data_IF_190626300661
#
_entry.id   IF_190626300661
#
_cell.length_a   1.000
_cell.length_b   1.000
_cell.length_c   1.000
_cell.angle_alpha   90.00
_cell.angle_beta   90.00
_cell.angle_gamma   90.00
#
_symmetry.space_group_name_H-M   'P 1'
#
loop_
_entity.id
_entity.type
_entity.pdbx_description
1 polymer ?
#
# COMPACT_ATOMS: atom_id res chain seq x y z
N UNK A 1 10.90 4.64 18.06
CA UNK A 1 10.60 3.19 19.30
C UNK A 1 10.12 2.46 18.36
N UNK A 2 10.91 1.23 18.23
CA UNK A 2 10.83 0.02 17.84
C UNK A 2 9.52 -0.97 18.75
N UNK A 3 9.21 -1.94 17.71
CA UNK A 3 7.71 -2.32 18.48
C UNK A 3 8.54 -4.08 18.08
N UNK A 4 7.87 -4.51 19.34
CA UNK A 4 8.12 -6.08 19.52
C UNK A 4 7.72 -6.86 19.06
N UNK A 5 7.98 -8.17 18.82
CA UNK A 5 7.34 -9.09 17.64
C UNK A 5 5.72 -9.49 18.69
N UNK A 6 6.22 -9.67 19.85
CA UNK A 6 5.06 -9.90 20.59
C UNK A 6 3.47 -8.38 20.78
N UNK A 7 4.05 -7.47 20.16
CA UNK A 7 2.99 -6.87 20.36
C UNK A 7 1.85 -6.98 19.46
N UNK A 8 2.13 -7.58 18.25
CA UNK A 8 1.53 -8.52 17.35
C UNK A 8 0.02 -9.25 17.82
N UNK A 9 -1.56 -8.56 17.43
CA UNK A 9 -1.98 -9.83 17.83
C UNK A 9 -1.98 -11.10 17.43
N UNK A 10 -2.30 -12.36 18.42
CA UNK A 10 -2.72 -13.92 17.66
C UNK A 10 -4.04 -13.44 16.64
N UNK A 11 -3.68 -13.85 15.32
CA UNK A 11 -4.71 -14.39 14.22
C UNK A 11 -4.16 -13.22 13.31
N UNK A 12 -2.97 -12.49 13.02
CA UNK A 12 -3.41 -10.78 12.24
C UNK A 12 -2.36 -11.65 11.24
N UNK A 13 -2.64 -11.08 10.38
CA UNK A 13 -1.98 -10.74 8.94
C UNK A 13 -0.49 -10.55 8.74
N UNK A 14 0.27 -11.34 8.41
CA UNK A 14 1.86 -10.75 8.22
C UNK A 14 2.12 -11.07 6.09
N UNK A 15 3.13 -10.55 6.10
CA UNK A 15 3.56 -10.37 5.17
C UNK A 15 5.17 -10.73 4.81
N UNK A 16 5.85 -12.03 4.72
CA UNK A 16 6.96 -12.48 4.25
C UNK A 16 7.47 -11.77 3.12
N UNK A 17 8.38 -10.88 2.93
CA UNK A 17 9.00 -10.76 1.84
C UNK A 17 10.69 -11.70 1.43
N UNK A 18 10.21 -12.56 0.97
CA UNK A 18 11.71 -13.70 0.31
C UNK A 18 12.42 -12.97 -0.63
N UNK A 19 14.02 -12.64 -0.47
CA UNK A 19 14.49 -12.73 -1.33
C UNK A 19 15.98 -13.67 -1.61
N UNK A 20 15.36 -14.06 -2.92
CA UNK A 20 16.77 -14.72 -3.25
C UNK A 20 17.73 -14.09 -4.50
N UNK A 21 18.60 -14.46 -4.82
CA UNK A 21 19.80 -14.23 -6.15
C UNK A 21 18.69 -13.58 -7.64
N UNK A 22 17.90 -14.36 -7.92
CA UNK A 22 16.79 -14.45 -8.96
C UNK A 22 15.75 -13.29 -8.64
N UNK A 23 15.08 -13.68 -7.92
CA UNK A 23 14.05 -13.33 -7.41
C UNK A 23 13.07 -12.41 -5.71
N UNK A 24 12.47 -11.48 -5.99
CA UNK A 24 11.93 -11.30 -5.06
C UNK A 24 10.04 -12.00 -5.01
N UNK A 25 9.78 -12.47 -4.03
CA UNK A 25 8.60 -12.52 -3.76
C UNK A 25 7.90 -12.28 -2.68
N UNK A 26 6.33 -12.28 -2.48
CA UNK A 26 5.78 -11.89 -1.81
C UNK A 26 4.60 -13.40 -1.34
N UNK A 27 4.64 -13.52 -0.12
CA UNK A 27 3.97 -14.85 0.91
C UNK A 27 3.13 -13.89 1.83
N UNK A 28 1.69 -14.57 1.80
CA UNK A 28 0.69 -14.58 3.19
C UNK A 28 1.06 -15.30 4.13
N UNK A 29 0.92 -14.77 5.53
CA UNK A 29 0.77 -16.02 6.59
C UNK A 29 -0.04 -15.13 7.36
N UNK A 30 -0.41 -16.04 8.34
CA UNK A 30 -0.94 -15.77 9.56
C UNK A 30 -0.37 -15.78 11.09
N UNK A 31 -0.11 -15.43 11.43
CA UNK A 31 0.71 -15.29 13.25
C UNK A 31 -0.46 -16.01 13.99
N UNK A 32 -0.44 -17.37 14.22
CA UNK A 32 -0.97 -18.42 14.78
C UNK A 32 -0.78 -18.08 16.68
N UNK A 33 0.31 -18.20 17.08
CA UNK A 33 1.30 -18.16 18.34
C UNK A 33 2.67 -17.41 18.82
N UNK A 34 2.18 -16.61 19.76
CA UNK A 34 3.85 -16.28 20.52
C UNK A 34 4.23 -17.39 21.41
N UNK A 35 5.68 -18.03 21.13
CA UNK A 35 6.17 -19.13 21.71
C UNK A 35 7.28 -18.16 22.74
N UNK A 36 7.73 -16.63 22.30
CA UNK A 36 8.74 -16.01 22.86
C UNK A 36 8.53 -14.60 22.30
N UNK A 37 8.83 -13.85 23.30
CA UNK A 37 8.94 -12.11 23.11
C UNK A 37 9.37 -12.11 21.45
N UNK A 38 10.43 -13.23 20.63
CA UNK A 38 11.12 -12.95 19.51
C UNK A 38 10.95 -13.83 18.85
N UNK A 39 10.29 -15.16 19.01
CA UNK A 39 9.66 -16.34 18.67
C UNK A 39 7.70 -16.43 18.23
N UNK A 40 7.32 -16.84 17.05
CA UNK A 40 6.11 -16.91 16.53
C UNK A 40 6.10 -18.14 15.84
N UNK A 41 4.98 -18.81 16.07
CA UNK A 41 4.55 -19.74 15.29
C UNK A 41 3.50 -19.37 14.12
N UNK A 42 3.79 -19.12 12.21
CA UNK A 42 2.86 -19.17 12.09
C UNK A 42 2.62 -20.27 10.83
N UNK A 43 1.57 -19.57 9.94
CA UNK A 43 0.86 -20.76 8.73
C UNK A 43 1.21 -20.00 7.43
N UNK A 44 1.60 -20.61 6.70
CA UNK A 44 1.75 -20.03 5.31
C UNK A 44 0.66 -19.97 4.50
N UNK A 45 0.38 -18.95 3.51
CA UNK A 45 -0.68 -19.00 2.64
C UNK A 45 -0.09 -19.46 1.41
N UNK A 46 -0.22 -20.44 1.17
CA UNK A 46 0.06 -21.53 -0.20
C UNK A 46 -0.55 -22.68 -0.86
N UNK A 47 -0.32 -22.81 -2.28
CA UNK A 47 -1.33 -23.57 -2.85
C UNK A 47 -0.71 -25.23 -3.14
N UNK A 48 0.54 -25.54 -2.00
CA UNK A 48 1.07 -26.75 -2.28
C UNK A 48 1.32 -27.53 -1.27
N UNK A 49 0.78 -28.58 -1.42
CA UNK A 49 1.58 -30.14 -0.26
C UNK A 49 2.89 -29.91 0.01
N UNK A 50 3.58 -29.58 -0.87
CA UNK A 50 5.24 -29.34 -0.38
C UNK A 50 5.55 -28.15 0.89
N UNK A 51 5.80 -28.69 1.75
CA UNK A 51 6.45 -27.91 2.60
C UNK A 51 7.60 -26.95 1.76
N UNK A 52 7.68 -25.43 2.02
CA UNK A 52 8.75 -24.69 1.92
C UNK A 52 10.26 -24.68 2.26
N UNK A 53 11.16 -24.75 1.87
CA UNK A 53 12.47 -24.33 2.57
C UNK A 53 13.24 -23.41 2.50
N UNK A 54 13.09 -22.83 3.41
CA UNK A 54 13.69 -21.03 3.67
C UNK A 54 15.65 -21.02 3.89
N UNK A 55 16.18 -22.43 3.45
CA UNK A 55 17.58 -22.35 3.25
C UNK A 55 18.01 -20.90 2.37
N UNK A 56 19.40 -20.43 3.13
CA UNK A 56 19.85 -19.41 1.69
C UNK A 56 18.86 -18.44 1.41
N UNK A 57 18.08 -17.88 1.66
CA UNK A 57 16.81 -16.75 1.52
C UNK A 57 17.28 -15.90 2.56
N UNK A 58 16.96 -14.41 2.70
CA UNK A 58 16.61 -13.16 3.23
C UNK A 58 15.19 -13.16 3.76
N UNK A 59 14.55 -13.23 4.28
CA UNK A 59 13.62 -12.37 4.53
C UNK A 59 13.17 -11.79 5.51
N UNK A 60 12.25 -10.51 4.89
CA UNK A 60 12.20 -9.51 5.69
C UNK A 60 10.15 -9.61 6.22
N UNK A 61 9.55 -9.52 7.46
CA UNK A 61 8.37 -9.76 7.65
C UNK A 61 7.87 -8.44 8.20
N UNK A 62 6.37 -7.81 7.25
CA UNK A 62 6.15 -6.90 7.42
C UNK A 62 4.40 -7.48 7.93
N UNK A 63 3.84 -6.01 8.77
CA UNK A 63 3.03 -5.87 9.54
C UNK A 63 2.56 -5.07 9.29
N UNK A 64 1.05 -4.43 8.75
CA UNK A 64 0.70 -2.99 8.99
C UNK A 64 -0.93 -2.92 9.79
N UNK A 65 -0.30 -2.10 10.79
CA UNK A 65 -1.67 -1.69 11.83
C UNK A 65 -2.37 -0.81 10.73
N UNK A 66 -3.87 -0.83 11.47
CA UNK A 66 -5.21 0.01 10.41
C UNK A 66 -4.79 1.33 9.79
N UNK A 67 -3.53 1.78 10.48
CA UNK A 67 -3.32 3.51 10.08
C UNK A 67 -2.51 3.22 8.90
N UNK A 68 -2.13 1.76 8.13
CA UNK A 68 -1.47 1.23 6.50
C UNK A 68 -0.35 2.30 6.61
N UNK A 69 0.94 2.20 7.74
CA UNK A 69 2.32 2.53 7.72
C UNK A 69 2.48 1.17 7.76
N UNK A 70 3.37 0.32 7.46
CA UNK A 70 3.76 -1.55 7.71
C UNK A 70 5.41 -0.76 8.76
N UNK A 71 5.81 -2.17 9.12
CA UNK A 71 6.24 -2.17 10.01
C UNK A 71 7.12 -3.36 9.66
N UNK A 72 8.30 -3.21 9.35
CA UNK A 72 9.18 -4.26 9.34
C UNK A 72 10.22 -4.77 10.22
N UNK A 73 10.10 -5.92 10.12
CA UNK A 73 11.08 -6.72 10.75
C UNK A 73 12.16 -7.34 9.90
N UNK A 74 13.60 -7.13 9.89
CA UNK A 74 14.70 -7.51 8.57
C UNK A 74 15.25 -8.39 8.93
N UNK A 75 15.62 -9.19 8.20
CA UNK A 75 16.55 -10.59 8.16
C UNK A 75 15.61 -11.84 9.29
N UNK A 76 14.46 -11.89 9.32
CA UNK A 76 13.72 -12.97 9.92
C UNK A 76 14.19 -14.35 9.34
N UNK A 77 14.53 -15.26 10.31
CA UNK A 77 14.70 -16.78 10.36
C UNK A 77 13.13 -17.58 10.25
N UNK A 78 13.06 -18.67 9.40
CA UNK A 78 11.45 -18.87 9.47
C UNK A 78 12.20 -20.25 9.08
N UNK A 79 11.77 -21.25 10.11
CA UNK A 79 12.17 -22.92 9.85
C UNK A 79 10.91 -24.02 9.87
N UNK A 80 11.06 -24.70 9.36
CA UNK A 80 9.60 -26.40 9.69
C UNK A 80 9.33 -26.23 11.08
N UNK A 81 8.29 -26.19 11.65
CA UNK A 81 7.80 -26.52 12.82
C UNK A 81 6.65 -27.56 12.72
N UNK A 82 6.68 -28.62 13.05
CA UNK A 82 5.46 -29.50 12.91
C UNK A 82 4.66 -29.23 11.52
N UNK A 83 3.41 -28.89 11.85
CA UNK A 83 2.77 -28.57 10.45
C UNK A 83 2.72 -27.12 10.13
N UNK A 84 2.89 -26.34 11.10
CA UNK A 84 3.24 -24.84 11.29
C UNK A 84 5.14 -24.69 10.29
N UNK A 85 5.04 -23.46 10.64
CA UNK A 85 6.49 -22.84 10.55
C UNK A 85 6.74 -21.88 12.10
N UNK A 86 7.94 -22.02 12.53
CA UNK A 86 8.47 -21.13 13.27
C UNK A 86 9.00 -20.08 12.84
N UNK A 87 9.13 -18.66 13.31
CA UNK A 87 9.79 -17.66 13.09
C UNK A 87 10.16 -16.85 13.89
N UNK A 88 11.74 -16.55 13.60
CA UNK A 88 12.40 -15.74 15.16
C UNK A 88 12.67 -14.47 14.32
N UNK A 89 12.32 -13.50 14.99
CA UNK A 89 13.47 -11.82 14.85
C UNK A 89 14.36 -11.79 15.82
N UNK A 90 15.01 -11.06 14.97
CA UNK A 90 16.50 -10.70 15.85
C UNK A 90 16.69 -8.80 16.33
N UNK A 91 15.55 -8.32 15.86
CA UNK A 91 15.69 -6.95 16.05
C UNK A 91 14.13 -6.74 16.29
N UNK A 92 14.12 -5.47 17.25
CA UNK A 92 12.43 -4.64 17.42
C UNK A 92 12.40 -4.05 15.31
N UNK A 93 10.79 -4.50 15.07
CA UNK A 93 10.12 -3.86 14.05
C UNK A 93 9.86 -2.64 14.06
N UNK A 94 10.55 -2.17 12.75
CA UNK A 94 10.66 -0.59 12.50
C UNK A 94 9.35 0.05 11.51
N UNK A 95 8.63 1.37 11.89
CA UNK A 95 7.53 1.98 10.49
C UNK A 95 8.32 2.05 9.59
N UNK A 96 7.81 1.59 8.73
CA UNK A 96 8.51 1.99 7.23
C UNK A 96 7.67 2.71 6.59
N UNK A 97 7.50 4.10 6.28
CA UNK A 97 7.25 4.50 5.44
C UNK A 97 7.85 4.62 3.89
N UNK A 98 7.12 3.95 3.47
CA UNK A 98 7.81 3.84 1.72
C UNK A 98 7.17 5.08 1.06
N UNK A 99 6.63 5.99 1.33
CA UNK A 99 6.00 7.01 1.33
C UNK A 99 6.73 7.97 1.02
N UNK A 100 7.15 8.60 0.12
CA UNK A 100 7.95 10.07 0.16
C UNK A 100 7.03 11.13 0.53
N UNK A 101 5.95 10.77 0.30
CA UNK A 101 5.04 12.39 0.22
C UNK A 101 3.52 11.46 0.94
N UNK A 102 3.47 12.65 2.28
CA UNK A 102 1.52 12.28 2.96
C UNK A 102 0.89 12.27 1.63
N UNK A 103 -0.41 11.16 2.22
CA UNK A 103 -1.63 10.99 0.96
C UNK A 103 -2.61 11.49 1.50
N UNK A 104 -3.83 12.38 1.50
CA UNK A 104 -5.05 12.92 1.77
C UNK A 104 -6.26 11.83 0.86
N UNK A 105 -7.09 11.18 1.71
CA UNK A 105 -8.52 11.01 1.37
C UNK A 105 -9.17 12.88 0.75
N UNK A 106 -9.64 12.11 -0.32
CA UNK A 106 -10.21 13.69 -0.86
C UNK A 106 -12.11 13.56 -1.41
N UNK A 107 -12.29 11.89 -2.35
CA UNK A 107 -13.84 12.20 -2.28
C UNK A 107 -14.18 12.78 -3.77
N UNK A 108 -13.86 13.48 -3.92
CA UNK A 108 -14.25 14.55 -5.19
C UNK A 108 -14.51 14.42 -6.26
N UNK A 109 -15.61 14.86 -6.80
CA UNK A 109 -15.74 15.03 -8.13
C UNK A 109 -15.30 15.69 -9.01
N UNK A 110 -14.31 15.00 -9.61
CA UNK A 110 -13.16 15.92 -11.07
C UNK A 110 -13.40 15.30 -12.25
N UNK A 111 -13.25 16.10 -12.99
CA UNK A 111 -13.56 16.34 -14.33
C UNK A 111 -12.24 15.91 -15.11
N UNK A 112 -12.16 14.66 -15.88
CA UNK A 112 -11.32 13.92 -16.33
C UNK A 112 -10.98 14.45 -17.58
N UNK A 113 -9.87 14.45 -18.43
CA UNK A 113 -9.44 15.14 -19.53
C UNK A 113 -8.64 14.36 -20.04
N UNK A 114 -8.84 13.71 -21.71
CA UNK A 114 -7.39 13.01 -22.26
C UNK A 114 -7.62 14.05 -23.55
N UNK A 115 -6.33 13.76 -24.42
CA UNK A 115 -6.33 14.31 -25.79
C UNK A 115 -7.30 13.42 -26.72
N UNK A 116 -8.21 14.28 -27.15
CA UNK A 116 -8.78 13.24 -28.56
C UNK A 116 -9.73 12.42 -27.66
N UNK A 117 -10.60 12.31 -26.30
CA UNK A 117 -11.04 12.12 -25.91
C UNK A 117 -12.27 12.75 -25.36
N UNK A 118 -13.70 12.69 -25.21
CA UNK A 118 -14.42 13.82 -24.57
C UNK A 118 -14.44 13.69 -22.81
N UNK A 119 -13.98 14.64 -22.17
CA UNK A 119 -14.30 14.57 -21.00
C UNK A 119 -15.15 13.99 -20.26
N UNK A 120 -14.98 13.40 -18.72
CA UNK A 120 -15.59 12.26 -18.05
C UNK A 120 -15.27 12.97 -17.01
N UNK A 121 -16.32 12.29 -15.99
CA UNK A 121 -16.40 12.91 -14.62
C UNK A 121 -15.79 11.31 -14.04
N UNK A 122 -14.86 11.12 -12.71
CA UNK A 122 -14.64 10.50 -12.12
C UNK A 122 -14.48 11.00 -10.39
N UNK A 123 -14.17 10.12 -9.70
CA UNK A 123 -14.08 10.57 -8.09
C UNK A 123 -12.88 10.69 -7.77
N UNK A 124 -11.98 11.48 -7.31
CA UNK A 124 -10.92 11.56 -6.86
C UNK A 124 -10.62 10.71 -5.44
N UNK A 125 -10.04 9.53 -4.92
CA UNK A 125 -9.85 9.12 -3.88
C UNK A 125 -8.77 9.54 -2.84
N UNK A 126 -7.42 9.96 -3.41
CA UNK A 126 -6.49 10.32 -2.45
C UNK A 126 -5.83 11.08 -3.70
N UNK A 127 -5.01 12.16 -2.39
CA UNK A 127 -3.99 13.08 -3.31
C UNK A 127 -2.63 12.95 -3.01
N UNK A 128 -1.65 13.13 -2.91
CA UNK A 128 -0.50 13.06 -2.66
C UNK A 128 0.47 14.40 -3.58
N UNK A 129 1.99 14.91 -3.26
CA UNK A 129 2.43 15.82 -3.55
C UNK A 129 3.17 15.36 -5.20
N UNK A 130 3.44 13.85 -5.27
CA UNK A 130 4.02 12.82 -5.58
C UNK A 130 2.56 12.09 -6.63
N UNK A 131 1.81 12.21 -6.60
CA UNK A 131 0.54 11.52 -7.17
C UNK A 131 -1.09 11.53 -6.84
N UNK A 132 -1.84 10.92 -7.47
CA UNK A 132 -3.02 10.79 -7.01
C UNK A 132 -3.80 9.37 -7.50
N UNK A 133 -4.95 9.41 -7.23
CA UNK A 133 -5.72 8.44 -7.71
C UNK A 133 -6.94 8.60 -7.77
N UNK A 134 -7.55 8.17 -8.90
CA UNK A 134 -8.99 7.81 -9.13
C UNK A 134 -9.98 6.39 -9.72
N UNK A 135 -11.15 6.78 -8.68
CA UNK A 135 -11.88 5.87 -9.03
C UNK A 135 -13.19 5.82 -9.67
N UNK A 136 -13.07 4.39 -10.85
CA UNK A 136 -13.71 4.32 -12.34
C UNK A 136 -15.15 2.83 -11.94
N UNK A 137 -16.28 3.52 -11.50
CA UNK A 137 -17.37 2.82 -10.66
C UNK A 137 -17.96 2.12 -12.02
N UNK A 138 -17.79 2.36 -13.05
CA UNK A 138 -18.17 1.77 -13.95
C UNK A 138 -17.41 1.06 -15.00
N UNK A 139 -16.19 0.94 -15.15
CA UNK A 139 -15.51 0.14 -15.50
C UNK A 139 -14.98 1.12 -16.86
N UNK A 140 -15.64 1.88 -17.27
CA UNK A 140 -15.84 2.33 -18.67
C UNK A 140 -14.77 3.28 -19.32
N UNK A 141 -13.42 3.95 -18.31
CA UNK A 141 -12.52 4.71 -18.98
C UNK A 141 -11.55 4.04 -19.51
N UNK A 142 -11.46 2.82 -19.35
CA UNK A 142 -10.16 1.54 -20.23
C UNK A 142 -9.05 2.17 -20.38
N UNK A 143 -8.51 2.97 -19.09
CA UNK A 143 -7.11 3.30 -19.24
C UNK A 143 -5.84 2.22 -19.18
N UNK A 144 -4.82 2.63 -19.72
CA UNK A 144 -3.62 1.49 -19.70
C UNK A 144 -2.35 2.26 -18.90
N UNK A 145 -1.83 1.22 -17.99
CA UNK A 145 -0.48 1.39 -17.80
C UNK A 145 0.17 2.66 -19.14
N UNK A 146 0.88 4.38 -18.47
CA UNK A 146 1.80 5.09 -19.17
C UNK A 146 0.63 5.77 -19.87
N UNK A 147 -1.05 6.04 -19.73
CA UNK A 147 -1.20 6.82 -20.50
C UNK A 147 -1.06 8.15 -19.86
N UNK A 148 -1.68 9.14 -20.35
CA UNK A 148 -1.30 10.81 -19.96
C UNK A 148 -2.91 11.33 -19.89
N UNK A 149 -3.29 11.60 -18.31
CA UNK A 149 -4.42 12.32 -18.28
C UNK A 149 -4.03 13.46 -17.04
N UNK A 150 -5.23 14.83 -17.68
CA UNK A 150 -5.42 15.57 -16.66
C UNK A 150 -6.91 15.41 -16.03
N UNK A 151 -6.93 16.24 -14.46
CA UNK A 151 -7.94 16.13 -13.74
C UNK A 151 -8.03 17.14 -13.56
N UNK A 152 -8.62 17.94 -13.33
CA UNK A 152 -9.12 19.07 -12.17
C UNK A 152 -11.00 19.15 -11.68
N UNK A 153 -10.48 19.51 -10.06
CA UNK A 153 -12.25 20.02 -9.34
C UNK A 153 -11.54 21.40 -8.47
N UNK A 154 -12.79 21.24 -7.61
CA UNK A 154 -12.75 22.35 -6.56
C UNK A 154 -13.35 21.88 -5.56
N UNK A 155 -12.29 21.92 -4.96
CA UNK A 155 -12.54 21.45 -2.46
C UNK A 155 -12.24 22.56 -1.93
N UNK A 156 -12.91 22.58 -0.94
CA UNK A 156 -12.42 23.70 -0.01
C UNK A 156 -12.11 25.05 -0.72
N UNK A 157 -12.07 25.51 -1.78
CA UNK A 157 -11.78 26.82 -1.98
C UNK A 157 -10.98 26.80 -2.48
N UNK A 158 -10.38 25.60 -3.10
CA UNK A 158 -8.96 25.50 -4.37
C UNK A 158 -9.84 24.81 -4.90
N UNK A 159 -8.75 25.26 -6.30
CA UNK A 159 -8.46 24.70 -7.43
C UNK A 159 -7.68 23.80 -7.46
N UNK A 160 -7.64 22.51 -7.78
CA UNK A 160 -6.69 21.78 -8.17
C UNK A 160 -7.02 21.05 -9.66
N UNK A 161 -5.46 21.21 -10.13
CA UNK A 161 -5.48 21.01 -11.64
C UNK A 161 -4.12 19.99 -11.48
N UNK A 162 -4.33 18.61 -11.90
CA UNK A 162 -3.41 17.76 -11.97
C UNK A 162 -3.45 17.03 -13.24
N UNK A 163 -2.09 16.66 -13.53
CA UNK A 163 -1.75 16.11 -15.00
C UNK A 163 -0.71 15.23 -14.40
N UNK A 164 -1.22 13.50 -14.60
CA UNK A 164 -0.67 12.79 -14.39
C UNK A 164 -0.67 11.14 -15.49
N UNK A 165 0.29 10.47 -15.10
CA UNK A 165 0.71 9.04 -15.85
C UNK A 165 0.31 8.07 -15.19
N UNK A 166 -0.35 7.08 -15.41
CA UNK A 166 -1.12 5.74 -15.04
C UNK A 166 0.13 5.35 -15.13
N UNK A 167 0.62 4.50 -13.15
CA UNK A 167 1.08 4.19 -13.14
C UNK A 167 1.33 2.25 -11.81
N UNK A 168 -0.04 2.42 -11.65
CA UNK A 168 -0.94 1.20 -11.04
C UNK A 168 -2.47 1.41 -11.44
N UNK A 169 -2.61 -0.04 -11.80
CA UNK A 169 -4.27 -0.42 -12.13
C UNK A 169 -4.63 -1.20 -11.02
N UNK A 170 -5.56 -1.29 -10.45
CA UNK A 170 -5.96 -2.39 -8.99
C UNK A 170 -7.86 -2.19 -9.74
N UNK A 171 -7.75 -3.41 -10.29
CA UNK A 171 -9.47 -4.19 -10.58
C UNK A 171 -9.80 -4.72 -8.92
N UNK A 172 -11.34 -3.87 -8.59
CA UNK A 172 -12.15 -4.24 -7.60
C UNK A 172 -13.29 -4.81 -7.87
N UNK A 173 -14.03 -5.08 -7.35
CA UNK A 173 -15.09 -6.00 -7.63
C UNK A 173 -16.69 -5.32 -8.54
N UNK A 174 -16.35 -3.98 -7.71
CA UNK A 174 -17.31 -2.91 -7.85
C UNK A 174 -16.45 -1.70 -9.03
N UNK A 175 -15.80 -1.86 -8.97
CA UNK A 175 -14.82 -0.65 -9.34
C UNK A 175 -12.83 -0.96 -10.26
N UNK A 176 -12.81 -0.01 -10.94
CA UNK A 176 -11.43 0.08 -10.93
C UNK A 176 -10.65 1.45 -10.72
N UNK A 177 -9.70 1.33 -9.51
CA UNK A 177 -8.92 2.26 -9.32
C UNK A 177 -7.47 2.22 -9.81
N UNK A 178 -7.05 3.29 -10.74
CA UNK A 178 -6.07 3.82 -11.22
C UNK A 178 -5.17 5.39 -10.18
N UNK A 179 -3.99 4.88 -10.22
CA UNK A 179 -3.07 5.11 -9.37
C UNK A 179 -1.85 6.09 -10.56
N UNK A 180 -1.68 7.55 -10.24
CA UNK A 180 -1.04 8.40 -11.25
C UNK A 180 0.09 8.69 -10.25
N UNK A 181 1.38 8.95 -11.40
CA UNK A 181 1.92 9.89 -10.97
C UNK A 181 1.91 11.14 -11.46
N UNK A 182 1.74 12.53 -10.66
CA UNK A 182 1.80 13.35 -11.13
C UNK A 182 3.38 14.28 -11.61
N UNK A 183 3.15 15.04 -12.77
CA UNK A 183 3.92 15.67 -13.42
C UNK A 183 3.98 16.76 -13.82
N UNK A 184 2.81 17.77 -13.35
CA UNK A 184 2.70 19.08 -13.27
C UNK A 184 3.02 19.50 -11.87
N UNK A 185 3.09 20.92 -11.78
CA UNK A 185 3.46 21.64 -10.44
C UNK A 185 2.46 22.69 -10.16
N UNK A 186 1.03 21.69 -9.36
CA UNK A 186 -0.17 22.78 -9.17
C UNK A 186 0.10 23.24 -7.41
N UNK A 187 -0.24 24.85 -8.00
CA UNK A 187 0.28 25.83 -6.66
C UNK A 187 -0.18 26.01 -5.90
N UNK A 188 -1.70 25.02 -5.52
CA UNK A 188 -2.42 25.38 -4.30
C UNK A 188 -2.58 23.99 -3.74
N UNK A 189 -1.67 22.81 -4.32
CA UNK A 189 -1.93 21.10 -3.96
C UNK A 189 -1.26 21.32 -2.70
N UNK A 190 -0.18 21.65 -1.86
CA UNK A 190 0.74 21.73 -0.76
C UNK A 190 -0.21 22.35 0.24
N UNK A 191 -1.00 23.45 -0.14
CA UNK A 191 -2.19 24.12 1.16
C UNK A 191 -3.28 23.18 1.35
N UNK A 192 -3.93 22.85 0.07
CA UNK A 192 -4.99 21.79 -0.07
C UNK A 192 -4.50 20.89 0.77
N UNK A 193 -3.42 19.92 0.64
CA UNK A 193 -3.31 18.72 1.65
C UNK A 193 -2.73 19.06 2.76
N UNK A 194 -2.20 20.04 3.08
CA UNK A 194 -1.75 20.92 4.31
C UNK A 194 -3.44 20.76 5.18
N UNK A 195 -4.47 21.57 4.09
CA UNK A 195 -5.59 21.83 5.35
C UNK A 195 -6.64 20.51 5.55
N UNK A 196 -6.27 19.34 4.63
CA UNK A 196 -7.38 18.04 4.59
C UNK A 196 -6.35 17.20 5.60
N UNK A 197 -5.23 17.59 6.18
CA UNK A 197 -4.22 16.54 6.98
C UNK A 197 -4.92 17.14 8.46
N UNK A 198 -5.00 18.60 8.66
CA UNK A 198 -5.63 19.17 10.36
C UNK A 198 -6.83 18.81 10.18
N UNK A 199 -7.93 18.24 9.10
CA UNK A 199 -9.44 18.42 9.48
C UNK A 199 -9.57 17.09 10.12
N UNK A 200 -8.33 16.10 9.36
CA UNK A 200 -8.52 14.58 9.76
C UNK A 200 -7.74 14.68 11.68
N UNK A 201 -7.17 15.22 11.72
CA UNK A 201 -6.46 15.27 13.09
C UNK A 201 -7.69 15.58 14.67
N UNK A 202 -8.95 15.93 14.06
CA UNK A 202 -9.44 16.89 15.05
C UNK A 202 -11.09 16.01 15.46
N UNK A 203 -10.81 14.85 14.36
CA UNK A 203 -12.18 14.00 14.90
C UNK A 203 -11.24 12.70 15.80
#
# INVERSE_FOLDING_TARGET
MGIKLSEIEEGSQITLQIYNSENNMQMGAVLKQHVREDIALISLEYDTKRRLNFDNVRIDMEYSYDDGVPIIWRNVKVVNYREDYAMQVFSEGNRHNRRGCFRVSVAAVATLSMTGKTPQQVTVRDISLSGFSITDRKKELGLNLGDKLAINFEDMGHYIDLKGKVVRIQEEEDMVIYGLETYNLCRDLSSYISIKQRKKGNK
#
